data_IF_798991556361
#
_entry.id   IF_798991556361
#
_cell.length_a   1.000
_cell.length_b   1.000
_cell.length_c   1.000
_cell.angle_alpha   90.00
_cell.angle_beta   90.00
_cell.angle_gamma   90.00
#
_symmetry.space_group_name_H-M   'P 1'
#
loop_
_entity.id
_entity.type
_entity.pdbx_description
1 polymer ?
#
# COMPACT_ATOMS: atom_id res chain seq x y z
N UNK A 1 -16.51 24.25 18.21
CA UNK A 1 -15.92 23.34 16.97
C UNK A 1 -17.01 22.39 16.73
N UNK A 2 -17.46 22.66 15.38
CA UNK A 2 -18.56 21.48 14.60
C UNK A 2 -18.19 19.98 14.71
N UNK A 3 -18.15 19.01 15.50
CA UNK A 3 -18.14 18.07 15.01
C UNK A 3 -19.28 17.96 13.89
N UNK A 4 -18.47 17.78 12.67
CA UNK A 4 -19.14 17.07 11.39
C UNK A 4 -20.22 15.49 12.11
N UNK A 5 -20.90 15.60 12.69
CA UNK A 5 -21.79 14.35 12.67
C UNK A 5 -22.73 13.81 11.38
N UNK A 6 -22.08 12.84 11.21
CA UNK A 6 -22.58 12.01 9.98
C UNK A 6 -24.37 11.91 10.17
N UNK A 7 -24.66 12.79 8.88
CA UNK A 7 -26.17 12.84 10.04
C UNK A 7 -26.71 11.32 9.20
N UNK A 8 -27.00 10.00 10.22
CA UNK A 8 -27.45 8.70 9.46
C UNK A 8 -28.48 8.77 8.15
N UNK A 9 -29.37 10.11 7.96
CA UNK A 9 -30.08 9.85 7.05
C UNK A 9 -29.54 10.60 5.63
N UNK A 10 -28.19 10.98 5.99
CA UNK A 10 -27.75 11.32 4.81
C UNK A 10 -26.82 10.30 4.05
N UNK A 11 -25.82 9.13 4.54
CA UNK A 11 -25.56 8.43 3.77
C UNK A 11 -25.99 7.06 3.09
N UNK A 12 -25.76 7.28 1.58
CA UNK A 12 -26.50 6.07 0.73
C UNK A 12 -26.37 4.71 0.98
N UNK A 13 -27.10 3.77 1.03
CA UNK A 13 -26.71 2.52 1.02
C UNK A 13 -26.08 1.65 0.67
N UNK A 14 -25.02 2.22 -0.11
CA UNK A 14 -23.91 1.48 -0.48
C UNK A 14 -22.65 1.83 0.48
N UNK A 15 -22.85 2.83 1.29
CA UNK A 15 -22.57 2.83 2.47
C UNK A 15 -22.91 2.95 4.07
N UNK A 16 -23.95 1.87 4.23
CA UNK A 16 -25.12 1.74 5.08
C UNK A 16 -24.17 1.35 6.21
N UNK A 17 -22.69 0.75 6.23
CA UNK A 17 -22.06 0.15 7.53
C UNK A 17 -22.05 1.20 8.66
N UNK A 18 -21.64 2.53 7.64
CA UNK A 18 -21.19 3.57 8.35
C UNK A 18 -22.52 4.51 9.44
N UNK A 19 -23.77 3.90 8.87
CA UNK A 19 -24.51 4.13 10.10
C UNK A 19 -24.42 3.49 11.57
N UNK A 20 -23.83 2.63 11.63
CA UNK A 20 -23.51 1.93 12.95
C UNK A 20 -22.03 2.30 13.43
N UNK A 21 -21.68 3.13 13.11
CA UNK A 21 -20.64 3.97 13.95
C UNK A 21 -20.55 4.13 15.62
N UNK A 22 -21.71 4.85 15.76
CA UNK A 22 -22.47 5.23 17.18
C UNK A 22 -22.94 4.10 18.11
N UNK A 23 -23.62 2.92 17.34
CA UNK A 23 -24.20 1.73 17.37
C UNK A 23 -23.69 0.83 18.00
N UNK A 24 -22.38 0.97 19.44
CA UNK A 24 -21.96 -0.12 19.68
C UNK A 24 -22.23 -1.37 19.79
N UNK A 25 -23.82 -1.95 20.37
CA UNK A 25 -24.72 -3.17 20.42
C UNK A 25 -24.80 -3.88 18.90
N UNK A 26 -25.00 -2.88 18.12
CA UNK A 26 -25.02 -3.30 16.61
C UNK A 26 -23.68 -3.69 15.90
N UNK A 27 -22.49 -2.85 16.04
CA UNK A 27 -21.57 -3.19 15.70
C UNK A 27 -21.04 -4.10 16.17
N UNK A 28 -20.89 -4.17 17.15
CA UNK A 28 -20.48 -5.14 18.30
C UNK A 28 -21.33 -6.81 17.63
N UNK A 29 -22.42 -7.11 16.81
CA UNK A 29 -23.00 -7.82 16.60
C UNK A 29 -22.50 -7.93 15.04
N UNK A 30 -22.43 -6.89 14.21
CA UNK A 30 -21.46 -7.13 13.04
C UNK A 30 -20.32 -7.86 13.09
N UNK A 31 -19.35 -7.68 14.32
CA UNK A 31 -18.21 -8.12 14.70
C UNK A 31 -17.74 -9.72 14.43
N UNK A 32 -18.94 -9.76 15.79
CA UNK A 32 -18.93 -11.43 15.74
C UNK A 32 -19.62 -12.20 14.75
N UNK A 33 -20.15 -11.71 14.34
CA UNK A 33 -20.65 -12.12 13.03
C UNK A 33 -20.06 -12.50 11.55
N UNK A 34 -19.18 -11.74 11.40
CA UNK A 34 -18.25 -11.61 10.84
C UNK A 34 -16.55 -12.52 11.37
N UNK A 35 -16.44 -12.59 12.20
CA UNK A 35 -15.79 -13.20 12.85
C UNK A 35 -16.66 -14.82 12.86
N UNK A 36 -17.90 -15.38 12.74
CA UNK A 36 -18.15 -16.32 12.82
C UNK A 36 -18.06 -16.84 11.00
N UNK A 37 -18.04 -15.64 10.10
CA UNK A 37 -17.91 -16.10 8.78
C UNK A 37 -16.37 -16.74 8.69
N UNK A 38 -15.71 -15.94 9.27
CA UNK A 38 -13.97 -16.34 9.06
C UNK A 38 -13.86 -18.03 9.63
N UNK A 39 -14.85 -18.26 10.97
CA UNK A 39 -14.63 -19.59 11.37
C UNK A 39 -15.36 -20.52 10.60
N UNK A 40 -16.70 -20.65 9.71
CA UNK A 40 -17.13 -21.06 9.05
C UNK A 40 -16.41 -21.53 7.58
N UNK A 41 -15.51 -20.39 7.32
CA UNK A 41 -14.71 -21.06 6.23
C UNK A 41 -13.71 -21.88 6.76
N UNK A 42 -12.91 -21.56 7.30
CA UNK A 42 -11.96 -22.12 8.34
C UNK A 42 -12.48 -23.97 8.01
N UNK A 43 -13.57 -24.24 9.01
CA UNK A 43 -14.10 -25.47 9.35
C UNK A 43 -14.47 -25.86 7.76
N UNK A 44 -15.29 -25.34 7.10
CA UNK A 44 -16.00 -25.66 5.49
C UNK A 44 -15.63 -26.50 4.54
N UNK A 45 -14.19 -25.17 4.84
CA UNK A 45 -13.05 -24.97 3.60
C UNK A 45 -12.42 -26.11 4.01
N UNK A 46 -11.35 -26.72 5.02
CA UNK A 46 -10.72 -27.52 5.82
C UNK A 46 -11.47 -28.99 5.35
N UNK A 47 -12.95 -28.99 5.22
CA UNK A 47 -13.50 -29.91 5.39
C UNK A 47 -13.88 -30.63 3.68
N UNK A 48 -14.05 -29.38 3.15
CA UNK A 48 -14.03 -29.56 1.61
C UNK A 48 -12.95 -30.05 0.92
N UNK A 49 -11.40 -29.75 1.53
CA UNK A 49 -10.14 -30.27 1.15
C UNK A 49 -9.87 -31.51 1.33
N UNK A 50 -10.80 -32.23 2.72
CA UNK A 50 -10.56 -33.71 2.86
C UNK A 50 -11.27 -34.60 2.38
N UNK A 51 -12.36 -33.95 1.32
CA UNK A 51 -13.23 -34.80 0.33
C UNK A 51 -12.27 -34.86 -0.49
N UNK A 52 -11.68 -33.79 -1.30
CA UNK A 52 -10.87 -33.65 -2.55
C UNK A 52 -9.09 -34.21 -2.72
N UNK A 53 -8.94 -34.43 -1.16
CA UNK A 53 -7.55 -34.96 -1.06
C UNK A 53 -7.45 -36.87 -1.25
N UNK A 54 -6.21 -37.07 -2.02
CA UNK A 54 -5.29 -37.94 -2.37
C UNK A 54 -4.31 -37.86 -2.14
N UNK A 55 -3.97 -39.13 -0.92
CA UNK A 55 -2.73 -39.29 -0.54
C UNK A 55 -1.74 -39.85 -1.17
N UNK A 56 -2.14 -40.19 -2.64
CA UNK A 56 -1.01 -40.54 -3.94
C UNK A 56 -0.88 -39.18 -4.29
N UNK A 57 -1.17 -38.33 -4.39
CA UNK A 57 -0.44 -36.99 -4.45
C UNK A 57 0.15 -36.28 -3.79
N UNK A 58 0.98 -35.17 -4.25
CA UNK A 58 2.07 -34.54 -3.72
C UNK A 58 0.73 -33.29 -2.99
N UNK A 59 0.78 -32.58 -1.93
CA UNK A 59 -0.52 -32.17 -1.32
C UNK A 59 -0.26 -30.65 -2.29
N UNK A 60 0.82 -30.23 -2.76
CA UNK A 60 0.33 -28.42 -3.52
C UNK A 60 -0.21 -28.60 -4.95
N UNK A 61 0.05 -29.93 -5.41
CA UNK A 61 -0.99 -30.09 -6.55
C UNK A 61 -2.28 -30.87 -6.89
N UNK A 62 -2.65 -30.22 -5.93
CA UNK A 62 -4.21 -30.64 -5.50
C UNK A 62 -4.97 -29.23 -5.14
N UNK A 63 -4.37 -27.94 -5.25
CA UNK A 63 -5.15 -27.13 -4.83
C UNK A 63 -6.00 -26.98 -3.35
N UNK A 64 -5.07 -27.08 -2.29
CA UNK A 64 -4.85 -27.44 -1.12
C UNK A 64 -4.34 -26.19 -0.35
N UNK A 65 -5.19 -25.49 0.38
CA UNK A 65 -4.66 -23.65 1.21
C UNK A 65 -4.49 -24.54 2.60
N UNK A 66 -5.32 -25.08 3.01
CA UNK A 66 -5.67 -25.24 4.77
C UNK A 66 -4.45 -26.03 4.73
N UNK A 67 -5.05 -27.85 4.58
CA UNK A 67 -4.55 -29.23 4.96
C UNK A 67 -2.94 -28.67 4.89
N UNK A 68 -2.58 -28.17 3.91
CA UNK A 68 -0.56 -27.66 4.32
C UNK A 68 -0.41 -26.80 5.72
N UNK A 69 -1.09 -25.97 5.90
CA UNK A 69 -0.96 -25.78 7.59
C UNK A 69 -1.01 -26.18 8.62
N UNK A 70 -1.61 -27.77 8.60
CA UNK A 70 -2.46 -28.24 9.69
C UNK A 70 -1.25 -29.29 9.36
N UNK A 71 -0.44 -29.83 8.43
CA UNK A 71 0.61 -30.58 8.34
C UNK A 71 1.69 -29.76 8.78
N UNK A 72 2.02 -28.01 8.39
CA UNK A 72 3.35 -27.77 8.91
C UNK A 72 2.59 -28.00 10.71
N UNK A 73 1.78 -27.77 11.16
CA UNK A 73 1.49 -28.18 12.53
C UNK A 73 2.07 -29.65 13.38
N UNK A 74 2.64 -30.27 12.00
CA UNK A 74 2.52 -32.10 12.69
C UNK A 74 1.37 -32.53 12.73
N UNK A 75 0.28 -32.16 12.65
CA UNK A 75 -0.71 -33.03 12.59
C UNK A 75 -1.02 -34.09 11.85
N UNK A 76 -1.06 -35.27 11.94
CA UNK A 76 -1.44 -36.24 10.74
C UNK A 76 -0.31 -36.69 9.66
N UNK A 77 1.03 -35.90 10.55
CA UNK A 77 2.38 -36.17 9.49
C UNK A 77 3.13 -36.90 9.40
N UNK A 78 3.80 -38.13 8.75
CA UNK A 78 4.87 -38.72 9.14
C UNK A 78 6.28 -38.28 8.59
N UNK A 79 7.18 -39.75 8.70
CA UNK A 79 8.14 -39.31 8.09
C UNK A 79 8.18 -39.12 6.26
N UNK A 80 8.82 -37.88 6.06
CA UNK A 80 9.16 -37.64 4.89
C UNK A 80 7.85 -36.68 4.19
N UNK A 81 7.17 -35.94 4.99
CA UNK A 81 6.08 -35.28 5.08
C UNK A 81 4.59 -36.23 4.60
N UNK A 82 4.52 -37.23 4.44
CA UNK A 82 3.47 -38.43 4.64
C UNK A 82 2.38 -37.97 5.14
N UNK A 83 1.03 -38.12 4.80
CA UNK A 83 -0.09 -37.81 5.74
C UNK A 83 -0.54 -39.66 5.96
N UNK A 84 -0.22 -39.29 7.48
CA UNK A 84 -0.51 -40.61 7.98
C UNK A 84 -1.59 -41.06 8.85
N UNK A 85 -2.21 -39.91 8.78
CA UNK A 85 -3.70 -40.09 9.62
C UNK A 85 -4.20 -38.41 9.07
N UNK A 86 -5.60 -38.56 8.24
CA UNK A 86 -6.50 -37.51 8.47
C UNK A 86 -7.28 -37.09 9.40
N UNK A 87 -7.69 -38.07 10.55
CA UNK A 87 -8.88 -37.44 11.73
C UNK A 87 -8.50 -36.11 11.96
N UNK A 88 -6.93 -35.84 12.63
CA UNK A 88 -6.55 -34.18 13.43
C UNK A 88 -7.22 -33.48 12.08
N UNK A 89 -7.17 -33.84 11.16
CA UNK A 89 -7.89 -32.32 9.72
C UNK A 89 -9.24 -32.11 10.18
N UNK A 90 -9.94 -33.64 10.30
CA UNK A 90 -11.76 -33.68 10.24
C UNK A 90 -11.78 -33.31 11.79
N UNK A 91 -11.23 -33.31 12.55
CA UNK A 91 -11.76 -32.59 13.90
C UNK A 91 -11.94 -31.23 14.11
N UNK A 92 -10.06 -30.83 13.40
CA UNK A 92 -10.09 -29.31 13.61
C UNK A 92 -11.21 -28.85 12.45
N UNK A 93 -11.31 -29.27 11.43
CA UNK A 93 -12.40 -29.01 10.97
C UNK A 93 -13.84 -28.49 11.23
N UNK A 94 -14.24 -29.59 11.67
CA UNK A 94 -15.57 -29.63 12.97
C UNK A 94 -15.81 -28.81 13.77
N UNK A 95 -14.71 -28.37 14.58
CA UNK A 95 -14.28 -27.60 15.61
C UNK A 95 -14.84 -26.43 14.77
N UNK A 96 -14.01 -25.84 14.30
CA UNK A 96 -14.14 -24.54 13.62
C UNK A 96 -15.66 -24.41 13.12
N UNK A 97 -16.65 -25.49 12.61
CA UNK A 97 -17.81 -25.43 11.74
C UNK A 97 -18.59 -25.12 12.58
N UNK A 98 -18.26 -25.86 13.93
CA UNK A 98 -19.23 -25.47 15.08
C UNK A 98 -19.33 -24.48 15.76
N UNK A 99 -18.10 -23.91 15.90
CA UNK A 99 -17.82 -22.58 16.50
C UNK A 99 -18.51 -21.88 15.62
N UNK A 100 -18.32 -21.92 14.63
CA UNK A 100 -19.16 -20.62 13.53
C UNK A 100 -20.50 -20.29 14.08
N UNK A 101 -21.41 -21.72 14.22
CA UNK A 101 -22.85 -21.54 14.32
C UNK A 101 -23.00 -20.50 16.01
N UNK A 102 -22.20 -21.23 17.32
CA UNK A 102 -21.95 -20.23 18.41
C UNK A 102 -21.71 -18.69 18.08
N UNK A 103 -20.77 -18.25 17.30
CA UNK A 103 -20.64 -16.82 17.14
C UNK A 103 -21.81 -16.14 15.70
N UNK A 104 -22.10 -17.07 14.84
CA UNK A 104 -23.10 -16.39 13.98
C UNK A 104 -24.22 -16.39 15.13
N UNK A 105 -24.57 -17.54 16.10
CA UNK A 105 -25.65 -17.15 16.60
C UNK A 105 -25.76 -15.79 17.52
N UNK A 106 -24.65 -15.33 18.08
CA UNK A 106 -24.03 -14.44 18.87
C UNK A 106 -24.27 -13.29 18.43
N UNK A 107 -24.18 -13.00 17.34
CA UNK A 107 -23.71 -11.99 16.26
C UNK A 107 -24.92 -11.52 15.29
N UNK A 108 -25.58 -12.00 15.42
CA UNK A 108 -27.35 -12.27 15.10
C UNK A 108 -28.28 -11.19 15.70
N UNK A 109 -27.97 -12.09 17.57
CA UNK A 109 -28.33 -11.57 18.38
C UNK A 109 -27.99 -10.27 19.02
N UNK A 110 -26.59 -9.93 18.47
CA UNK A 110 -26.00 -8.59 19.11
C UNK A 110 -26.60 -7.24 17.80
N UNK A 111 -26.71 -8.24 16.68
CA UNK A 111 -27.08 -7.18 15.40
C UNK A 111 -28.62 -6.69 15.09
N UNK A 112 -29.50 -7.61 15.94
CA UNK A 112 -30.72 -8.07 15.92
C UNK A 112 -31.72 -7.83 16.86
N UNK A 113 -31.47 -8.40 17.79
CA UNK A 113 -32.00 -8.77 19.30
C UNK A 113 -31.60 -7.93 20.41
N UNK A 114 -30.34 -7.44 20.26
CA UNK A 114 -29.49 -7.41 21.84
C UNK A 114 -29.98 -5.60 21.80
N UNK A 115 -29.37 -4.69 22.50
CA UNK A 115 -29.24 -3.18 22.53
C UNK A 115 -28.73 -2.71 21.62
N UNK A 116 -29.42 -1.40 21.04
CA UNK A 116 -28.96 -0.47 19.85
C UNK A 116 -27.48 -0.34 20.15
N UNK A 117 -27.38 0.11 21.68
CA UNK A 117 -26.02 0.76 21.89
C UNK A 117 -25.76 0.15 23.56
N UNK A 118 -24.58 -0.55 23.99
CA UNK A 118 -24.47 -0.91 24.90
C UNK A 118 -24.42 0.71 25.92
N UNK A 119 -25.09 0.06 27.23
CA UNK A 119 -24.56 1.12 28.40
C UNK A 119 -23.62 1.20 28.89
N UNK A 120 -23.47 2.35 29.49
CA UNK A 120 -22.00 3.03 29.66
C UNK A 120 -22.25 3.52 31.03
N UNK A 121 -21.71 2.27 32.50
CA UNK A 121 -22.07 2.76 33.95
C UNK A 121 -21.25 2.16 34.33
N UNK A 122 -21.53 2.14 36.01
CA UNK A 122 -20.83 1.42 36.62
C UNK A 122 -20.90 -0.29 36.97
N UNK A 123 -21.93 -0.80 36.02
CA UNK A 123 -21.97 -1.72 36.39
C UNK A 123 -21.05 -3.03 35.47
N UNK A 124 -21.88 -4.04 35.53
CA UNK A 124 -20.43 -5.13 34.78
C UNK A 124 -21.26 -4.88 33.04
N UNK A 125 -22.45 -4.69 32.93
CA UNK A 125 -22.62 -4.81 31.43
C UNK A 125 -22.63 -3.35 30.91
N UNK A 126 -22.29 -1.88 31.90
CA UNK A 126 -21.36 -1.00 31.80
C UNK A 126 -20.19 -0.72 31.35
N UNK A 127 -19.62 -1.87 31.66
CA UNK A 127 -18.11 -2.23 31.02
C UNK A 127 -17.93 -2.67 30.29
N UNK A 128 -18.80 -3.16 29.50
CA UNK A 128 -19.02 -3.12 27.17
C UNK A 128 -19.20 -2.36 26.52
N UNK A 129 -19.86 -1.27 27.28
CA UNK A 129 -20.08 0.19 26.37
C UNK A 129 -18.60 0.95 25.78
N UNK A 130 -19.02 1.82 25.38
CA UNK A 130 -17.59 2.43 24.98
C UNK A 130 -17.69 4.27 24.22
N UNK A 131 -17.42 4.81 23.54
CA UNK A 131 -17.57 6.00 23.04
C UNK A 131 -15.89 5.97 22.72
N UNK A 132 -15.60 6.40 21.27
CA UNK A 132 -14.40 6.11 20.32
C UNK A 132 -13.44 7.18 20.82
N UNK A 133 -13.85 8.32 21.75
CA UNK A 133 -13.33 9.16 21.83
C UNK A 133 -12.18 9.45 23.18
N UNK A 134 -13.46 7.98 24.40
CA UNK A 134 -12.70 7.56 25.26
C UNK A 134 -11.32 7.21 25.31
N UNK A 135 -10.11 7.71 25.16
CA UNK A 135 -9.05 7.27 25.05
C UNK A 135 -8.59 6.38 25.90
N UNK A 136 -9.09 6.28 27.01
CA UNK A 136 -8.89 5.65 27.87
C UNK A 136 -9.33 4.22 27.63
N UNK A 137 -10.99 3.88 27.55
CA UNK A 137 -11.39 2.86 27.55
C UNK A 137 -10.70 2.20 25.85
N UNK A 138 -10.34 3.00 24.73
CA UNK A 138 -9.97 2.15 23.86
C UNK A 138 -8.45 1.85 23.91
N UNK A 139 -7.80 2.46 25.10
CA UNK A 139 -6.20 1.69 25.38
C UNK A 139 -6.73 0.27 26.59
N UNK A 140 -7.50 0.08 27.63
CA UNK A 140 -8.22 -0.73 28.04
C UNK A 140 -8.09 -1.81 26.79
N UNK A 141 -9.54 -1.78 25.72
CA UNK A 141 -9.45 -2.82 24.70
C UNK A 141 -8.65 -3.27 24.11
N UNK A 142 -7.95 -2.28 23.62
CA UNK A 142 -6.53 -2.98 23.13
C UNK A 142 -5.40 -3.80 23.69
N UNK A 143 -5.13 -3.36 24.89
CA UNK A 143 -4.73 -4.35 26.00
C UNK A 143 -5.33 -5.53 26.26
N UNK A 144 -6.14 -5.68 26.65
CA UNK A 144 -6.52 -7.13 26.33
C UNK A 144 -7.09 -7.69 24.87
N UNK A 145 -6.92 -7.11 24.26
CA UNK A 145 -6.66 -8.01 22.73
C UNK A 145 -5.14 -8.31 22.67
N UNK A 146 -4.52 -7.35 22.90
CA UNK A 146 -2.85 -7.78 23.33
C UNK A 146 -2.55 -9.38 24.31
N UNK A 147 -3.28 -9.11 25.41
CA UNK A 147 -3.27 -10.23 26.20
C UNK A 147 -3.60 -11.45 25.39
N UNK A 148 -5.09 -11.65 24.69
CA UNK A 148 -5.30 -12.66 24.13
C UNK A 148 -4.60 -13.26 22.97
N UNK A 149 -3.92 -12.57 22.12
CA UNK A 149 -2.78 -12.61 20.78
C UNK A 149 -1.67 -13.39 21.61
N UNK A 150 -1.02 -12.76 22.43
CA UNK A 150 0.32 -12.98 23.08
C UNK A 150 -0.27 -14.81 24.30
N UNK A 151 -1.10 -14.92 24.39
CA UNK A 151 -1.73 -15.91 24.87
C UNK A 151 -1.50 -17.31 23.23
N UNK A 152 -2.57 -16.35 22.27
CA UNK A 152 -2.21 -17.21 20.78
C UNK A 152 -1.08 -17.80 20.33
N UNK A 153 0.50 -16.39 20.89
CA UNK A 153 1.80 -17.06 20.34
C UNK A 153 2.32 -18.06 21.62
N UNK A 154 1.65 -18.49 22.58
CA UNK A 154 1.82 -19.10 23.58
C UNK A 154 1.39 -20.29 23.63
N UNK A 155 0.23 -20.63 22.76
CA UNK A 155 -0.24 -21.61 22.02
C UNK A 155 0.49 -22.50 20.97
N UNK A 156 1.11 -21.66 20.34
CA UNK A 156 2.03 -22.35 19.44
C UNK A 156 3.41 -22.71 19.83
N UNK A 157 3.57 -21.68 21.28
CA UNK A 157 5.21 -22.61 21.68
C UNK A 157 4.57 -24.01 22.24
N UNK A 158 3.05 -23.92 23.07
CA UNK A 158 2.96 -24.90 23.94
C UNK A 158 2.75 -26.11 22.90
N UNK A 159 2.56 -26.23 21.36
CA UNK A 159 2.37 -26.69 20.43
C UNK A 159 3.75 -27.25 19.91
N UNK A 160 4.36 -26.52 19.69
CA UNK A 160 6.08 -26.92 19.34
C UNK A 160 6.93 -27.74 20.94
N UNK A 161 6.78 -27.18 21.83
CA UNK A 161 7.51 -28.07 23.07
C UNK A 161 6.95 -29.14 23.57
N UNK A 162 5.71 -29.10 23.87
CA UNK A 162 5.10 -30.23 24.86
C UNK A 162 4.23 -30.69 24.18
N UNK A 163 3.38 -30.48 22.94
CA UNK A 163 2.06 -31.47 22.23
C UNK A 163 2.64 -32.09 20.48
N UNK A 164 3.45 -32.88 20.86
CA UNK A 164 4.01 -33.62 19.81
C UNK A 164 4.95 -32.90 18.69
N UNK A 165 5.15 -31.33 18.65
CA UNK A 165 6.36 -30.47 18.08
C UNK A 165 5.62 -30.15 16.90
N UNK A 166 6.33 -30.09 15.52
CA UNK A 166 6.25 -29.19 14.54
C UNK A 166 7.05 -29.95 13.25
N UNK A 167 6.32 -29.88 12.17
CA UNK A 167 6.86 -30.52 10.55
C UNK A 167 8.44 -29.65 11.00
N UNK A 168 9.42 -30.59 10.77
CA UNK A 168 10.61 -29.78 10.30
C UNK A 168 11.07 -30.38 8.90
N UNK A 169 11.40 -29.52 8.29
CA UNK A 169 12.02 -30.20 6.59
C UNK A 169 13.50 -30.40 6.64
N UNK A 170 13.99 -29.46 7.58
CA UNK A 170 15.52 -30.37 7.82
C UNK A 170 15.49 -31.59 8.09
N UNK A 171 14.92 -32.05 8.88
CA UNK A 171 14.84 -33.32 9.12
C UNK A 171 13.87 -34.50 8.53
N UNK A 172 12.84 -33.83 7.78
CA UNK A 172 11.63 -33.98 7.10
C UNK A 172 10.89 -34.98 7.71
N UNK A 173 10.20 -34.57 9.23
CA UNK A 173 9.48 -35.36 10.09
C UNK A 173 9.23 -34.17 11.36
N UNK A 174 8.40 -34.76 11.90
CA UNK A 174 7.45 -34.18 13.00
C UNK A 174 8.34 -34.36 14.31
N UNK A 175 9.01 -33.14 15.11
CA UNK A 175 9.76 -32.93 16.09
C UNK A 175 9.54 -32.03 17.28
N UNK A 176 9.58 -32.38 18.52
CA UNK A 176 9.63 -31.48 19.57
C UNK A 176 10.63 -30.49 19.50
N UNK A 177 10.20 -29.38 19.45
CA UNK A 177 11.25 -28.52 19.73
C UNK A 177 11.89 -28.30 21.42
N UNK A 178 12.80 -28.85 21.83
CA UNK A 178 13.29 -28.67 23.23
C UNK A 178 14.26 -27.45 23.37
N UNK A 179 15.10 -26.83 22.76
CA UNK A 179 15.79 -25.63 22.64
C UNK A 179 15.51 -24.57 22.05
N UNK A 180 14.55 -23.54 22.22
CA UNK A 180 14.18 -22.76 21.54
C UNK A 180 14.98 -21.40 22.12
N UNK A 181 15.38 -20.71 20.73
CA UNK A 181 16.39 -19.80 21.15
C UNK A 181 16.20 -18.34 21.33
N UNK A 182 16.63 -18.33 22.89
CA UNK A 182 15.80 -17.23 23.41
C UNK A 182 17.09 -16.28 23.63
N UNK A 183 18.40 -15.91 22.65
CA UNK A 183 19.48 -15.20 22.77
C UNK A 183 18.79 -13.84 22.04
N UNK A 184 18.34 -12.61 22.39
CA UNK A 184 17.65 -11.32 21.80
C UNK A 184 18.46 -10.86 20.94
N UNK A 185 19.85 -11.13 20.45
CA UNK A 185 20.69 -10.87 19.20
C UNK A 185 20.08 -11.13 18.28
N UNK A 186 20.03 -12.61 18.27
CA UNK A 186 19.85 -13.83 17.26
C UNK A 186 17.77 -13.78 16.81
N UNK A 187 17.37 -13.51 17.78
CA UNK A 187 15.78 -12.78 17.31
C UNK A 187 15.38 -11.57 16.77
N UNK A 188 16.07 -10.52 17.19
CA UNK A 188 15.76 -9.31 16.96
C UNK A 188 16.66 -8.82 15.68
N UNK A 189 17.61 -9.71 15.35
CA UNK A 189 18.63 -9.34 14.02
C UNK A 189 17.98 -9.77 13.22
N UNK A 190 17.22 -11.07 12.92
CA UNK A 190 15.97 -11.13 11.91
C UNK A 190 15.12 -9.45 11.27
N UNK A 191 14.83 -8.82 12.42
CA UNK A 191 14.28 -6.97 12.37
C UNK A 191 15.04 -6.22 11.13
N UNK A 192 16.49 -7.04 10.98
CA UNK A 192 17.00 -5.78 10.91
C UNK A 192 17.94 -6.58 9.34
N UNK A 193 17.47 -7.99 9.42
CA UNK A 193 18.44 -8.59 7.92
C UNK A 193 19.67 -8.76 8.27
N UNK A 194 19.69 -9.22 9.44
CA UNK A 194 21.45 -9.57 9.76
C UNK A 194 21.93 -10.97 9.35
N UNK A 195 20.38 -11.35 9.17
CA UNK A 195 20.78 -13.63 9.22
C UNK A 195 20.13 -13.53 7.53
N UNK A 196 20.02 -12.31 6.81
CA UNK A 196 19.53 -12.81 4.91
C UNK A 196 19.17 -11.30 4.90
N UNK A 197 19.14 -11.57 2.98
CA UNK A 197 18.69 -10.10 2.82
C UNK A 197 16.80 -10.11 2.84
N UNK A 198 16.03 -11.29 2.90
CA UNK A 198 15.09 -11.76 3.06
C UNK A 198 14.15 -11.18 4.27
N UNK A 199 15.08 -10.24 5.50
CA UNK A 199 14.82 -9.63 6.54
C UNK A 199 14.18 -10.99 7.60
N UNK A 200 13.06 -11.13 7.86
CA UNK A 200 12.38 -12.09 9.14
C UNK A 200 12.18 -13.32 8.26
N UNK A 201 11.56 -13.46 7.12
CA UNK A 201 12.01 -14.73 6.09
C UNK A 201 12.94 -15.23 5.69
N UNK A 202 13.95 -14.68 5.92
CA UNK A 202 15.64 -15.51 5.82
C UNK A 202 15.65 -16.63 7.38
N UNK A 203 14.40 -16.84 8.32
CA UNK A 203 14.64 -17.90 9.47
C UNK A 203 14.63 -18.92 8.36
N UNK A 204 15.56 -19.90 9.49
CA UNK A 204 15.95 -21.38 8.55
C UNK A 204 15.61 -22.38 9.57
N UNK A 205 15.17 -22.20 10.61
CA UNK A 205 15.34 -23.30 11.55
C UNK A 205 14.18 -22.88 12.71
N UNK A 206 13.56 -24.26 13.23
CA UNK A 206 12.48 -23.92 14.14
C UNK A 206 12.69 -23.05 15.39
N UNK A 207 13.83 -23.66 16.23
CA UNK A 207 14.31 -23.02 17.21
C UNK A 207 14.13 -21.50 17.27
N UNK A 208 14.62 -20.63 16.15
CA UNK A 208 14.51 -19.43 15.97
C UNK A 208 13.02 -19.30 16.17
N UNK A 209 11.98 -19.61 14.92
CA UNK A 209 10.83 -19.71 14.76
C UNK A 209 10.12 -19.66 16.42
N UNK A 210 10.60 -20.36 17.29
CA UNK A 210 9.67 -20.98 18.44
C UNK A 210 10.09 -19.81 19.50
N UNK A 211 11.26 -19.61 19.07
CA UNK A 211 12.06 -18.01 19.77
C UNK A 211 11.69 -17.08 20.09
N UNK A 212 11.52 -16.69 18.54
CA UNK A 212 10.92 -15.15 18.00
C UNK A 212 9.03 -15.53 18.53
N UNK A 213 8.32 -16.57 18.82
CA UNK A 213 7.14 -16.49 19.06
C UNK A 213 7.03 -16.36 20.93
N UNK A 214 8.15 -16.83 21.54
CA UNK A 214 7.98 -16.62 22.50
C UNK A 214 8.22 -14.76 23.38
N UNK A 215 9.10 -14.77 22.75
CA UNK A 215 9.58 -13.02 22.48
C UNK A 215 8.16 -12.50 21.83
N UNK A 216 7.63 -12.65 21.17
CA UNK A 216 6.55 -11.90 20.39
C UNK A 216 5.12 -12.44 22.06
N UNK A 217 5.21 -12.92 22.28
CA UNK A 217 3.88 -13.33 23.36
C UNK A 217 4.14 -12.77 24.52
N UNK A 218 5.50 -12.41 24.98
CA UNK A 218 6.45 -11.54 26.02
C UNK A 218 5.97 -10.43 26.00
N UNK A 219 6.01 -10.06 25.00
CA UNK A 219 5.90 -8.12 24.60
C UNK A 219 4.13 -8.17 23.98
N UNK A 220 3.54 -8.59 23.92
CA UNK A 220 2.13 -8.86 23.86
C UNK A 220 1.14 -9.06 25.04
N UNK A 221 1.56 -9.93 25.95
CA UNK A 221 1.11 -9.67 27.35
C UNK A 221 1.64 -8.41 28.28
N UNK A 222 3.22 -8.04 28.01
CA UNK A 222 3.59 -6.92 28.65
C UNK A 222 2.93 -6.00 27.97
N UNK A 223 3.19 -5.66 27.15
CA UNK A 223 2.17 -4.29 26.16
C UNK A 223 0.56 -4.32 26.39
N UNK A 224 -0.10 -5.42 26.32
CA UNK A 224 -1.66 -5.85 26.89
C UNK A 224 -1.75 -5.28 28.20
N UNK A 225 -0.65 -5.31 29.75
CA UNK A 225 -1.04 -4.78 31.18
C UNK A 225 -0.12 -3.49 30.82
N UNK A 226 0.38 -3.31 29.98
CA UNK A 226 1.10 -1.78 30.00
C UNK A 226 -0.09 -0.74 29.76
N UNK A 227 -1.32 -1.10 28.56
CA UNK A 227 -2.14 -0.29 27.78
C UNK A 227 -3.12 -1.16 28.87
N UNK A 228 -3.43 -1.63 29.73
CA UNK A 228 -4.53 -1.86 31.14
C UNK A 228 -4.56 -0.77 31.95
N UNK A 229 -3.10 -0.72 32.39
CA UNK A 229 -2.54 0.20 33.65
C UNK A 229 -2.47 1.49 33.18
N UNK A 230 -2.56 2.02 31.57
CA UNK A 230 -1.62 3.32 31.75
C UNK A 230 -2.68 4.08 30.94
N UNK A 231 -2.73 5.52 30.53
CA UNK A 231 -3.24 6.23 29.87
C UNK A 231 -2.13 6.81 28.45
N UNK A 232 -3.05 7.04 27.41
CA UNK A 232 -2.10 7.81 26.21
C UNK A 232 -1.46 8.79 26.69
N UNK A 233 -0.07 9.26 26.41
CA UNK A 233 0.95 10.23 26.47
C UNK A 233 0.41 11.76 25.89
N UNK A 234 0.66 13.07 26.16
CA UNK A 234 0.13 14.14 25.95
C UNK A 234 1.18 14.16 24.47
N UNK A 235 1.88 13.65 24.33
CA UNK A 235 2.45 13.54 22.62
C UNK A 235 2.08 12.60 22.04
N UNK A 236 1.16 11.38 22.60
CA UNK A 236 0.43 10.65 21.20
C UNK A 236 -0.51 11.06 21.18
N UNK A 237 -1.60 12.01 22.19
CA UNK A 237 -2.59 12.54 21.91
C UNK A 237 -2.50 13.81 20.85
N UNK A 238 -1.38 14.40 20.73
CA UNK A 238 -1.31 15.39 19.87
C UNK A 238 -0.73 15.00 18.40
N UNK A 239 -0.38 14.08 18.18
CA UNK A 239 -0.05 13.41 16.80
C UNK A 239 -1.36 13.01 16.08
N UNK A 240 -1.96 11.65 17.07
CA UNK A 240 -2.77 10.99 16.57
C UNK A 240 -4.25 11.42 16.64
N UNK A 241 -5.01 11.03 15.60
CA UNK A 241 -6.71 11.22 15.90
C UNK A 241 -7.14 10.07 16.54
N UNK A 242 -8.20 10.48 17.67
CA UNK A 242 -8.83 9.64 18.56
C UNK A 242 -10.08 9.50 17.85
N UNK A 243 -11.06 8.41 16.78
CA UNK A 243 -11.58 8.35 16.19
C UNK A 243 -12.05 6.93 15.66
N UNK A 244 -13.32 6.45 15.93
CA UNK A 244 -13.47 5.09 14.89
C UNK A 244 -12.95 5.02 13.80
N UNK A 245 -13.08 6.01 13.09
CA UNK A 245 -12.70 5.87 11.51
C UNK A 245 -10.97 5.73 11.55
N UNK A 246 -10.40 6.48 12.32
CA UNK A 246 -9.02 6.48 12.64
C UNK A 246 -8.56 5.40 13.11
N UNK A 247 -9.27 4.82 13.79
CA UNK A 247 -8.42 3.40 14.59
C UNK A 247 -8.78 2.35 12.94
N UNK A 248 -9.92 2.38 12.52
CA UNK A 248 -9.74 1.44 11.50
C UNK A 248 -8.94 1.68 10.20
N UNK A 249 -8.92 3.02 10.13
CA UNK A 249 -7.26 3.46 9.38
C UNK A 249 -5.95 2.74 9.91
N UNK A 250 -5.49 2.79 11.30
CA UNK A 250 -4.33 2.32 11.48
C UNK A 250 -4.31 1.17 11.39
N UNK A 251 -5.70 0.36 11.46
CA UNK A 251 -5.16 -1.01 11.54
C UNK A 251 -5.75 -1.77 9.88
N UNK A 252 -6.38 -1.39 9.07
CA UNK A 252 -6.08 -1.26 7.56
C UNK A 252 -4.64 -0.77 6.96
N UNK A 253 -3.50 0.09 7.75
CA UNK A 253 -2.43 0.12 7.22
C UNK A 253 -1.54 -1.10 7.84
N UNK A 254 -1.46 -1.46 9.00
CA UNK A 254 -0.84 -2.75 9.76
C UNK A 254 -1.43 -4.18 8.86
N UNK A 255 -3.13 -4.00 8.71
CA UNK A 255 -2.96 -5.35 7.97
C UNK A 255 -2.21 -5.21 6.52
N UNK A 256 -2.34 -4.10 5.48
CA UNK A 256 -1.97 -4.23 4.39
C UNK A 256 -0.34 -4.53 4.79
N UNK A 257 0.42 -4.31 5.13
CA UNK A 257 1.73 -4.66 5.69
C UNK A 257 1.94 -5.98 5.89
N UNK A 258 1.12 -6.79 6.92
CA UNK A 258 1.07 -7.78 7.07
C UNK A 258 0.59 -8.77 5.75
N UNK A 259 -0.41 -7.83 5.60
CA UNK A 259 -0.52 -9.67 3.51
C UNK A 259 0.84 -8.98 2.92
N UNK A 260 1.31 -8.07 2.96
CA UNK A 260 2.76 -7.83 2.24
C UNK A 260 3.55 -8.63 2.56
N UNK A 261 3.85 -8.81 4.04
CA UNK A 261 4.80 -9.69 4.30
C UNK A 261 4.50 -11.14 3.85
N UNK A 262 3.47 -11.69 4.40
CA UNK A 262 2.68 -12.92 4.34
C UNK A 262 2.83 -13.38 2.69
N UNK A 263 2.68 -12.49 1.92
CA UNK A 263 2.69 -12.96 0.37
C UNK A 263 4.52 -13.27 0.21
N UNK A 264 4.77 -12.27 0.69
CA UNK A 264 6.67 -12.27 0.56
C UNK A 264 7.39 -13.91 1.67
N UNK A 265 7.14 -13.80 2.24
CA UNK A 265 7.14 -15.17 2.98
C UNK A 265 6.77 -16.30 2.58
N UNK A 266 5.39 -16.43 2.32
CA UNK A 266 4.99 -17.78 1.65
C UNK A 266 5.85 -18.00 0.29
N UNK A 267 6.14 -16.62 -0.72
CA UNK A 267 6.91 -17.05 -1.65
C UNK A 267 8.22 -17.43 -1.18
N UNK A 268 9.20 -16.84 -0.35
CA UNK A 268 10.77 -17.37 -0.41
C UNK A 268 10.63 -18.28 0.89
N UNK A 269 10.17 -18.17 1.71
CA UNK A 269 10.37 -19.31 2.90
C UNK A 269 10.21 -20.33 2.70
N UNK A 270 10.97 -21.51 3.24
CA UNK A 270 10.45 -22.83 3.12
C UNK A 270 10.62 -23.61 4.30
N UNK A 271 11.25 -22.91 5.73
CA UNK A 271 11.09 -23.63 6.99
C UNK A 271 9.74 -23.70 7.56
N UNK A 272 8.84 -22.62 7.51
CA UNK A 272 7.43 -22.58 7.73
C UNK A 272 6.31 -22.33 6.89
N UNK A 273 6.89 -22.97 5.52
CA UNK A 273 6.34 -23.08 4.40
C UNK A 273 7.04 -24.24 3.86
N UNK A 274 6.81 -25.39 4.38
CA UNK A 274 7.64 -26.24 3.78
C UNK A 274 7.47 -26.94 2.39
N UNK A 275 8.35 -26.96 1.12
CA UNK A 275 8.36 -27.28 0.10
C UNK A 275 7.70 -28.90 -0.45
N UNK A 276 7.96 -29.72 0.62
CA UNK A 276 6.79 -30.76 0.59
C UNK A 276 5.39 -30.73 0.22
N UNK A 277 4.39 -29.47 1.42
CA UNK A 277 2.94 -29.32 1.52
C UNK A 277 3.08 -27.93 0.32
N UNK A 278 3.97 -26.85 0.43
CA UNK A 278 3.35 -25.88 -0.64
C UNK A 278 3.99 -25.61 -1.90
N UNK A 279 4.95 -26.61 -2.26
CA UNK A 279 5.78 -26.74 -3.64
C UNK A 279 7.12 -25.72 -3.41
N UNK A 280 7.55 -25.83 -4.35
CA UNK A 280 8.78 -25.22 -4.89
C UNK A 280 8.82 -23.44 -4.50
N UNK A 281 9.91 -22.70 -3.95
CA UNK A 281 9.84 -21.61 -3.81
C UNK A 281 9.30 -20.81 -5.31
N UNK A 282 9.41 -19.87 -4.70
CA UNK A 282 8.86 -18.43 -5.75
C UNK A 282 7.33 -18.34 -6.05
N UNK A 283 7.19 -17.96 -7.22
CA UNK A 283 5.82 -17.76 -8.16
C UNK A 283 5.87 -19.17 -9.17
N UNK A 284 5.16 -20.29 -9.00
CA UNK A 284 5.66 -21.72 -9.81
C UNK A 284 4.21 -22.00 -10.47
N UNK A 285 4.36 -22.84 -11.31
CA UNK A 285 3.57 -24.06 -11.62
C UNK A 285 4.07 -25.25 -11.70
N UNK A 286 3.46 -26.29 -11.40
CA UNK A 286 4.38 -27.21 -11.74
C UNK A 286 4.21 -28.08 -13.17
N UNK A 287 5.21 -29.14 -13.46
CA UNK A 287 5.00 -29.74 -14.93
C UNK A 287 4.06 -30.10 -15.07
N UNK A 288 3.27 -30.68 -15.06
CA UNK A 288 1.61 -30.36 -15.47
C UNK A 288 1.12 -29.00 -15.50
N UNK A 289 1.36 -28.60 -15.47
CA UNK A 289 0.80 -26.71 -15.41
C UNK A 289 -0.06 -26.43 -14.21
N UNK A 290 -0.14 -26.62 -13.67
CA UNK A 290 -1.13 -26.60 -11.98
C UNK A 290 0.03 -25.29 -11.24
N UNK A 291 -1.01 -24.79 -10.87
CA UNK A 291 -0.45 -23.42 -9.88
C UNK A 291 -0.24 -23.93 -8.62
N UNK A 292 0.98 -23.88 -8.27
CA UNK A 292 1.14 -24.13 -6.58
C UNK A 292 0.28 -23.47 -5.73
N UNK A 293 0.32 -24.35 -4.56
CA UNK A 293 -0.81 -23.50 -3.42
C UNK A 293 0.66 -22.20 -2.91
N UNK A 294 1.56 -22.38 -3.12
CA UNK A 294 2.31 -20.98 -2.92
C UNK A 294 2.26 -19.81 -3.42
N UNK A 295 1.99 -20.08 -4.98
CA UNK A 295 1.50 -18.48 -5.78
C UNK A 295 0.04 -18.47 -5.70
N UNK A 296 -1.04 -19.33 -5.04
CA UNK A 296 -2.26 -19.04 -4.82
C UNK A 296 -1.98 -18.53 -3.52
N UNK A 297 -1.48 -18.54 -2.26
CA UNK A 297 -0.98 -17.96 -1.08
C UNK A 297 -0.52 -15.99 -1.76
N UNK A 298 0.82 -16.65 -2.01
CA UNK A 298 1.45 -15.56 -2.86
C UNK A 298 0.10 -14.27 -3.03
N UNK A 299 -0.30 -14.31 -4.37
CA UNK A 299 -0.99 -13.45 -5.21
C UNK A 299 -2.12 -13.16 -4.71
N UNK A 300 -3.04 -14.00 -3.53
CA UNK A 300 -3.95 -13.34 -3.16
C UNK A 300 -3.96 -12.69 -1.84
N UNK A 301 -3.08 -13.36 -0.87
CA UNK A 301 -2.29 -11.93 0.05
C UNK A 301 -1.82 -10.46 -0.14
N UNK A 302 -1.21 -10.43 -1.64
CA UNK A 302 -0.79 -9.65 -2.16
C UNK A 302 -1.63 -8.68 -2.52
N UNK A 303 -2.80 -9.29 -3.29
CA UNK A 303 -3.67 -8.63 -3.81
C UNK A 303 -5.02 -7.84 -3.02
N UNK A 304 -5.07 -8.64 -2.15
CA UNK A 304 -5.85 -8.03 -0.28
C UNK A 304 -4.94 -7.19 0.10
N UNK A 305 -3.84 -7.17 0.08
CA UNK A 305 -3.10 -6.55 0.71
C UNK A 305 -3.04 -5.25 0.19
N UNK A 306 -2.99 -4.97 -1.10
CA UNK A 306 -3.58 -3.19 -1.86
C UNK A 306 -4.73 -3.12 -2.01
N UNK A 307 -5.62 -3.64 -1.59
CA UNK A 307 -7.35 -3.28 -1.36
C UNK A 307 -7.11 -2.85 -0.05
N UNK A 308 -6.57 -3.08 1.05
CA UNK A 308 -6.52 -3.01 2.32
C UNK A 308 -5.45 -1.87 2.31
N UNK A 309 -4.42 -1.44 1.67
CA UNK A 309 -3.59 0.26 1.93
C UNK A 309 -4.70 0.76 1.06
N UNK A 310 -5.46 0.91 -0.15
CA UNK A 310 -6.10 1.59 -0.59
C UNK A 310 -7.28 2.25 0.38
N UNK A 311 -7.34 1.13 1.26
CA UNK A 311 -8.87 1.41 2.11
C UNK A 311 -7.92 2.30 3.41
N UNK A 312 -6.61 1.91 3.41
CA UNK A 312 -5.62 3.21 4.39
C UNK A 312 -5.54 4.33 4.14
N UNK A 313 -5.39 4.45 3.13
CA UNK A 313 -5.35 5.55 1.88
C UNK A 313 -6.46 6.54 2.28
N UNK A 314 -7.78 5.78 1.67
CA UNK A 314 -8.88 6.30 2.16
C UNK A 314 -9.27 6.97 3.05
N UNK A 315 -9.39 5.63 3.82
CA UNK A 315 -9.84 6.21 5.69
C UNK A 315 -8.82 7.80 6.15
N UNK A 316 -8.17 7.08 6.31
CA UNK A 316 -6.59 8.39 6.71
C UNK A 316 -6.88 9.68 6.04
N UNK A 317 -7.23 9.66 4.54
CA UNK A 317 -7.31 11.19 4.16
C UNK A 317 -8.80 11.72 4.73
N UNK A 318 -9.90 11.09 4.79
CA UNK A 318 -11.18 11.47 5.49
C UNK A 318 -11.26 11.31 6.72
N UNK A 319 -10.30 11.10 7.82
CA UNK A 319 -9.92 11.58 9.04
C UNK A 319 -9.62 12.70 9.29
N UNK A 320 -8.29 13.11 7.64
CA UNK A 320 -7.35 14.44 8.28
C UNK A 320 -8.39 15.99 7.52
N UNK A 321 -9.02 15.27 6.47
CA UNK A 321 -9.99 16.52 5.75
C UNK A 321 -10.93 17.00 6.77
N UNK A 322 -11.60 15.80 7.41
CA UNK A 322 -12.78 16.25 8.19
C UNK A 322 -12.07 17.26 9.93
N UNK A 323 -11.02 16.69 9.99
CA UNK A 323 -10.32 17.75 11.10
C UNK A 323 -9.82 18.73 10.65
N UNK A 324 -9.10 18.90 9.53
CA UNK A 324 -9.19 20.31 8.84
C UNK A 324 -10.53 21.04 8.44
N UNK A 325 -11.34 20.60 9.16
CA UNK A 325 -12.64 21.27 8.49
C UNK A 325 -13.52 21.19 7.04
N UNK A 326 -12.65 20.52 6.23
CA UNK A 326 -12.80 20.07 4.77
C UNK A 326 -13.82 19.24 4.73
N UNK A 327 -15.33 18.97 3.92
CA UNK A 327 -16.07 18.24 3.44
C UNK A 327 -15.30 17.51 2.44
N UNK A 328 -15.32 16.21 2.17
CA UNK A 328 -15.25 15.65 1.02
C UNK A 328 -16.09 15.64 -0.09
N UNK A 329 -17.88 15.66 0.58
CA UNK A 329 -18.93 15.87 -0.14
C UNK A 329 -19.24 17.14 -0.95
N UNK A 330 -19.16 18.01 0.03
CA UNK A 330 -18.74 19.78 -0.46
C UNK A 330 -17.95 19.59 -2.24
N UNK A 331 -16.71 18.63 -2.26
CA UNK A 331 -15.90 18.93 -3.21
C UNK A 331 -14.75 20.12 -2.66
N UNK A 332 -13.87 19.01 -2.18
CA UNK A 332 -12.44 19.86 -2.64
C UNK A 332 -12.00 20.01 -3.73
N UNK A 333 -12.55 19.47 -4.86
CA UNK A 333 -11.82 19.92 -6.06
C UNK A 333 -12.81 20.50 -6.91
N UNK A 334 -12.68 21.79 -7.12
CA UNK A 334 -13.12 22.63 -8.52
C UNK A 334 -12.09 21.87 -9.18
N UNK A 335 -12.94 21.43 -10.64
CA UNK A 335 -12.57 21.53 -11.58
C UNK A 335 -11.88 23.10 -11.77
N UNK A 336 -10.87 22.82 -12.71
CA UNK A 336 -10.55 23.95 -13.22
C UNK A 336 -11.13 24.53 -14.48
N UNK A 337 -12.12 23.96 -14.74
CA UNK A 337 -13.22 24.79 -16.23
C UNK A 337 -14.03 23.18 -16.60
N UNK A 338 -14.33 22.90 -17.68
CA UNK A 338 -15.40 21.56 -18.02
C UNK A 338 -15.18 20.36 -17.41
N UNK A 339 -16.06 20.20 -16.92
CA UNK A 339 -15.77 18.74 -15.76
C UNK A 339 -14.89 17.58 -17.32
N UNK A 340 -15.03 17.37 -18.39
CA UNK A 340 -15.16 16.72 -19.16
C UNK A 340 -13.99 16.46 -19.46
N UNK A 341 -13.47 17.74 -19.10
CA UNK A 341 -11.78 17.68 -19.96
C UNK A 341 -10.52 17.07 -18.86
N UNK A 342 -11.60 16.85 -17.38
CA UNK A 342 -10.19 15.83 -16.59
C UNK A 342 -9.30 17.10 -15.78
N UNK A 343 -9.33 18.33 -16.50
CA UNK A 343 -8.39 18.91 -15.22
C UNK A 343 -8.94 19.77 -13.93
N UNK A 344 -8.41 18.90 -12.92
CA UNK A 344 -8.60 18.97 -11.35
C UNK A 344 -8.09 20.12 -10.86
N UNK A 345 -8.44 21.18 -9.65
CA UNK A 345 -7.49 21.98 -9.21
C UNK A 345 -6.73 21.52 -8.07
N UNK A 346 -5.56 21.02 -8.25
CA UNK A 346 -4.64 20.54 -7.14
C UNK A 346 -3.86 21.74 -6.59
N UNK A 347 -3.01 21.22 -5.34
CA UNK A 347 -1.99 22.12 -4.55
C UNK A 347 -0.72 22.16 -5.63
N UNK A 348 -0.49 21.81 -6.60
CA UNK A 348 0.38 21.97 -7.63
C UNK A 348 -0.23 23.02 -8.75
N UNK A 349 -1.03 22.82 -9.50
CA UNK A 349 -1.32 23.35 -10.62
C UNK A 349 -2.39 24.52 -10.18
N UNK A 350 -2.50 24.85 -8.74
CA UNK A 350 -3.52 26.09 -8.18
C UNK A 350 -2.84 26.73 -6.85
N UNK A 351 -1.11 26.30 -7.16
CA UNK A 351 -0.30 26.95 -5.74
C UNK A 351 -0.23 28.26 -6.47
N UNK A 352 0.00 29.42 -5.87
CA UNK A 352 0.31 30.58 -6.32
C UNK A 352 1.45 31.17 -6.81
N UNK A 353 2.10 30.20 -6.32
CA UNK A 353 3.85 29.61 -6.81
C UNK A 353 3.74 29.29 -8.14
N UNK A 354 2.94 28.67 -8.14
CA UNK A 354 2.83 27.83 -9.97
C UNK A 354 2.17 28.81 -10.69
N UNK A 355 1.06 29.51 -10.37
CA UNK A 355 0.28 30.69 -11.05
C UNK A 355 1.57 31.65 -11.06
N UNK A 356 2.34 32.17 -10.37
CA UNK A 356 3.41 33.34 -10.13
C UNK A 356 4.18 32.58 -11.24
N UNK A 357 4.74 31.29 -11.20
CA UNK A 357 6.07 31.06 -12.30
C UNK A 357 5.42 31.22 -13.49
N UNK A 358 3.74 30.33 -14.23
CA UNK A 358 3.07 30.58 -15.14
C UNK A 358 3.05 31.70 -15.99
N UNK A 359 2.47 32.88 -15.13
CA UNK A 359 2.30 34.43 -15.00
C UNK A 359 3.96 34.96 -15.99
N UNK A 360 5.09 34.35 -14.87
CA UNK A 360 6.20 35.06 -15.39
C UNK A 360 7.16 34.56 -16.22
N UNK A 361 6.33 33.31 -17.45
CA UNK A 361 7.29 32.91 -18.11
C UNK A 361 7.24 33.47 -19.39
N UNK A 362 8.20 33.75 -20.43
CA UNK A 362 8.17 34.50 -21.59
C UNK A 362 7.18 34.58 -22.26
N UNK A 363 6.40 33.16 -22.61
CA UNK A 363 5.03 33.31 -23.01
C UNK A 363 4.26 34.15 -22.34
N UNK A 364 4.01 34.05 -21.57
CA UNK A 364 2.62 35.15 -20.67
C UNK A 364 3.05 36.19 -20.15
N UNK A 365 4.32 36.40 -19.67
CA UNK A 365 4.86 37.35 -18.98
C UNK A 365 3.80 38.95 -19.82
N UNK A 366 3.41 39.85 -19.08
CA UNK A 366 2.52 40.78 -19.62
C UNK A 366 3.79 42.07 -19.71
N UNK A 367 3.94 42.52 -21.01
CA UNK A 367 4.78 43.88 -21.29
C UNK A 367 5.77 43.58 -22.14
N UNK A 368 6.13 41.97 -22.66
CA UNK A 368 7.37 41.74 -23.85
C UNK A 368 6.90 42.12 -24.23
N UNK A 369 7.60 42.60 -26.11
CA UNK A 369 7.65 42.61 -27.45
C UNK A 369 7.15 40.86 -27.95
N UNK A 370 6.86 40.59 -29.04
CA UNK A 370 6.62 39.70 -29.55
C UNK A 370 8.10 38.71 -30.01
N UNK A 371 9.25 39.69 -30.61
CA UNK A 371 10.49 39.87 -30.46
C UNK A 371 11.05 38.91 -29.47
N UNK A 372 11.22 40.05 -28.20
CA UNK A 372 11.73 39.61 -26.93
C UNK A 372 11.07 38.17 -26.43
N UNK A 373 9.82 37.90 -26.47
CA UNK A 373 9.09 36.46 -26.24
C UNK A 373 10.02 35.77 -26.86
N UNK A 374 10.01 35.86 -28.22
CA UNK A 374 10.82 34.82 -29.15
C UNK A 374 12.10 34.51 -28.76
N UNK A 375 12.65 35.51 -28.57
CA UNK A 375 14.43 35.37 -28.29
C UNK A 375 14.67 34.88 -26.53
N UNK A 376 13.61 34.90 -25.62
CA UNK A 376 13.72 34.39 -24.35
C UNK A 376 13.77 32.71 -24.83
N UNK A 377 12.31 32.79 -24.85
CA UNK A 377 12.37 31.04 -25.05
C UNK A 377 13.04 30.45 -26.07
N UNK A 378 13.61 31.19 -27.51
CA UNK A 378 14.38 30.65 -28.05
C UNK A 378 15.18 30.32 -27.61
N UNK A 379 16.44 31.19 -26.39
CA UNK A 379 17.79 30.82 -25.98
C UNK A 379 17.78 29.80 -24.93
N UNK A 380 16.41 29.19 -24.23
CA UNK A 380 16.58 28.30 -23.24
C UNK A 380 16.47 27.04 -23.84
N UNK A 381 15.77 27.05 -25.66
CA UNK A 381 15.48 25.93 -25.83
C UNK A 381 17.05 25.14 -27.13
N UNK A 382 17.59 26.55 -27.25
CA UNK A 382 19.38 26.18 -28.05
C UNK A 382 20.15 25.86 -26.80
N UNK A 383 20.10 26.23 -25.48
CA UNK A 383 20.68 26.14 -24.27
C UNK A 383 20.38 24.74 -24.49
N UNK A 384 19.58 24.13 -23.88
CA UNK A 384 19.35 22.90 -23.42
C UNK A 384 19.14 22.02 -24.18
N UNK A 385 18.93 21.92 -25.92
CA UNK A 385 18.71 21.21 -26.89
C UNK A 385 20.16 20.37 -27.28
N UNK A 386 21.14 21.32 -26.81
CA UNK A 386 22.66 20.55 -27.28
C UNK A 386 22.97 19.37 -26.71
N UNK A 387 22.69 19.49 -25.27
CA UNK A 387 22.97 18.72 -24.39
C UNK A 387 22.62 16.95 -24.88
N UNK A 388 21.56 16.49 -25.00
CA UNK A 388 21.17 15.57 -25.39
C UNK A 388 22.22 14.71 -26.40
N UNK A 389 22.13 15.90 -27.77
CA UNK A 389 23.25 15.72 -28.75
C UNK A 389 24.15 15.34 -28.44
N UNK A 390 24.92 16.61 -28.05
CA UNK A 390 26.57 15.77 -27.03
C UNK A 390 26.67 14.69 -26.54
N UNK A 391 25.76 14.39 -25.68
CA UNK A 391 25.49 13.07 -24.85
C UNK A 391 25.00 11.87 -25.09
N UNK A 392 24.26 11.76 -26.14
CA UNK A 392 23.42 10.64 -26.98
C UNK A 392 23.68 10.48 -28.47
N UNK A 393 24.79 11.53 -29.16
CA UNK A 393 25.17 11.25 -30.42
C UNK A 393 25.56 10.32 -31.22
N UNK A 394 25.64 9.91 -32.53
CA UNK A 394 26.88 9.22 -32.72
C UNK A 394 28.39 9.14 -32.59
N UNK A 395 28.69 10.68 -32.36
CA UNK A 395 30.06 10.91 -32.20
C UNK A 395 30.57 11.70 -31.04
N UNK A 396 29.61 10.72 -29.96
CA UNK A 396 29.97 11.57 -28.69
C UNK A 396 31.05 11.23 -28.41
N UNK A 397 31.76 10.01 -28.72
CA UNK A 397 33.09 9.36 -28.09
C UNK A 397 34.39 10.21 -28.49
N UNK A 398 33.61 10.45 -29.52
CA UNK A 398 35.11 11.90 -30.01
C UNK A 398 35.57 13.58 -29.75
N UNK A 399 36.43 13.55 -29.95
CA UNK A 399 36.81 14.99 -29.67
C UNK A 399 36.34 16.04 -30.33
N UNK A 400 34.99 15.50 -31.18
CA UNK A 400 34.22 16.63 -31.75
C UNK A 400 32.78 16.43 -31.31
N UNK A 401 32.52 15.92 -30.19
CA UNK A 401 31.35 15.43 -29.87
C UNK A 401 30.63 16.97 -29.48
N UNK A 402 31.33 18.05 -29.29
CA UNK A 402 30.99 19.09 -28.76
C UNK A 402 30.39 19.84 -29.90
N UNK A 403 31.09 19.92 -31.36
CA UNK A 403 30.71 20.55 -32.54
C UNK A 403 29.68 19.76 -33.19
N UNK A 404 29.80 18.68 -33.39
CA UNK A 404 28.37 17.54 -33.80
C UNK A 404 27.55 17.93 -33.30
N UNK A 405 27.35 17.95 -31.56
CA UNK A 405 25.83 18.16 -31.12
C UNK A 405 25.46 19.34 -31.20
N UNK A 406 26.41 20.86 -31.53
CA UNK A 406 26.19 22.04 -31.82
C UNK A 406 25.61 22.19 -33.10
N UNK A 407 26.19 21.14 -34.51
CA UNK A 407 25.30 21.55 -35.86
C UNK A 407 23.49 20.38 -35.61
N UNK A 408 23.73 19.64 -34.85
CA UNK A 408 22.73 18.99 -34.91
C UNK A 408 21.66 19.58 -34.20
N UNK A 409 22.08 20.51 -33.02
CA UNK A 409 21.18 21.48 -32.22
C UNK A 409 20.37 22.49 -33.20
N UNK A 410 21.27 23.03 -34.02
CA UNK A 410 20.96 24.12 -35.33
C UNK A 410 20.59 23.77 -35.91
N UNK A 411 20.69 22.16 -36.65
CA UNK A 411 19.81 21.42 -37.91
C UNK A 411 18.54 21.30 -37.28
N UNK A 412 18.10 20.68 -35.60
CA UNK A 412 16.86 20.70 -35.28
C UNK A 412 16.29 22.18 -35.16
N UNK A 413 16.91 23.16 -34.56
CA UNK A 413 16.25 24.14 -34.55
C UNK A 413 16.06 25.16 -35.88
N UNK A 414 16.28 24.99 -36.93
CA UNK A 414 15.81 25.15 -37.95
C UNK A 414 14.64 24.80 -38.80
N UNK A 415 14.49 23.43 -38.41
CA UNK A 415 13.48 22.73 -38.78
C UNK A 415 12.00 23.33 -37.61
N UNK A 416 12.21 23.55 -36.33
CA UNK A 416 11.47 24.51 -35.52
C UNK A 416 11.05 25.71 -36.04
N UNK A 417 11.75 26.39 -36.36
CA UNK A 417 11.80 27.87 -36.68
C UNK A 417 11.16 27.76 -38.17
N UNK A 418 11.18 26.69 -39.15
CA UNK A 418 9.98 26.47 -40.30
C UNK A 418 8.60 25.67 -39.76
N UNK A 419 9.01 25.44 -38.91
CA UNK A 419 7.51 24.53 -38.24
C UNK A 419 6.88 25.72 -37.24
N UNK A 420 6.98 26.60 -36.99
CA UNK A 420 6.92 27.97 -36.00
C UNK A 420 6.26 28.89 -37.22
N UNK A 421 6.70 28.91 -38.60
CA UNK A 421 6.61 30.08 -39.67
C UNK A 421 5.35 29.12 -40.43
N UNK A 422 5.27 27.92 -40.25
CA UNK A 422 4.13 27.26 -41.12
C UNK A 422 3.24 27.23 -40.48
N UNK A 423 3.20 27.37 -38.61
CA UNK A 423 2.22 27.42 -38.15
C UNK A 423 1.37 28.63 -37.96
N UNK A 424 2.31 29.68 -38.27
CA UNK A 424 2.07 31.29 -38.31
C UNK A 424 1.54 31.72 -39.15
N UNK A 425 2.02 31.01 -40.72
CA UNK A 425 1.45 31.35 -41.52
C UNK A 425 -0.02 30.60 -42.14
N UNK A 426 -0.02 29.86 -41.38
CA UNK A 426 -1.63 28.80 -41.65
C UNK A 426 -2.64 29.38 -40.67
N UNK A 427 -2.49 29.52 -39.06
CA UNK A 427 -2.88 29.73 -38.25
C UNK A 427 -3.73 31.45 -38.09
N UNK A 428 -2.80 32.27 -38.67
CA UNK A 428 -3.42 33.79 -38.41
C UNK A 428 -3.30 34.27 -39.89
N UNK A 429 -3.95 33.72 -40.98
CA UNK A 429 -4.29 34.13 -42.33
C UNK A 429 -5.91 34.40 -42.45
N UNK A 430 -6.91 34.01 -41.45
CA UNK A 430 -8.16 33.85 -41.90
C UNK A 430 -9.04 34.48 -40.65
N UNK A 431 -10.59 34.77 -40.92
CA UNK A 431 -11.20 35.53 -39.73
C UNK A 431 -11.43 34.25 -38.69
N UNK A 432 -10.76 33.57 -38.27
CA UNK A 432 -10.83 32.24 -37.04
C UNK A 432 -9.77 32.66 -36.08
N UNK A 433 -10.38 33.01 -35.11
CA UNK A 433 -9.67 33.10 -33.41
C UNK A 433 -8.73 31.97 -33.57
N UNK A 434 -7.62 32.45 -33.51
CA UNK A 434 -6.29 31.09 -32.76
C UNK A 434 -6.93 30.68 -31.74
N UNK A 435 -6.54 28.92 -31.60
CA UNK A 435 -6.82 28.41 -30.52
C UNK A 435 -5.65 28.23 -29.41
N UNK A 436 -6.51 28.74 -28.12
CA UNK A 436 -5.48 29.11 -27.18
C UNK A 436 -5.33 30.29 -26.63
N UNK A 437 -5.25 30.59 -25.19
CA UNK A 437 -4.71 31.62 -24.86
C UNK A 437 -3.98 32.25 -25.05
N UNK A 438 -3.95 32.79 -26.28
CA UNK A 438 -2.32 33.71 -25.95
C UNK A 438 -2.68 35.08 -26.05
N UNK A 439 -1.32 35.39 -25.54
CA UNK A 439 -1.10 36.84 -25.45
C UNK A 439 -1.58 37.56 -26.62
N UNK A 440 -2.27 38.97 -26.66
CA UNK A 440 -2.32 39.80 -27.44
C UNK A 440 -1.72 39.95 -28.59
N UNK A 441 -0.13 40.48 -28.70
CA UNK A 441 0.72 40.52 -29.30
C UNK A 441 1.22 38.90 -29.58
N UNK A 442 0.33 38.35 -30.04
CA UNK A 442 0.96 37.08 -30.61
C UNK A 442 -0.22 36.39 -31.54
N UNK A 443 -1.48 37.37 -31.79
CA UNK A 443 -2.85 36.97 -32.06
C UNK A 443 -2.39 37.07 -33.96
N UNK A 444 -1.72 38.27 -34.03
CA UNK A 444 -1.51 38.33 -36.13
C UNK A 444 -0.70 37.81 -36.70
N UNK A 445 0.05 37.37 -37.85
CA UNK A 445 0.57 37.20 -38.53
C UNK A 445 1.57 37.64 -38.30
N UNK A 446 1.97 39.12 -38.68
CA UNK A 446 2.69 39.86 -38.12
C UNK A 446 3.75 39.98 -37.11
N UNK A 447 3.01 39.76 -35.83
CA UNK A 447 3.59 39.51 -34.56
C UNK A 447 4.22 37.68 -34.04
N UNK A 448 3.62 36.91 -35.06
CA UNK A 448 4.20 35.71 -34.93
C UNK A 448 5.42 35.37 -35.66
N UNK A 449 5.44 36.31 -36.44
CA UNK A 449 6.74 36.10 -37.63
C UNK A 449 8.06 36.95 -36.70
N UNK A 450 7.29 38.16 -36.10
CA UNK A 450 8.48 38.47 -35.42
C UNK A 450 8.81 37.66 -33.94
N UNK A 451 7.91 37.13 -33.56
CA UNK A 451 8.35 36.05 -32.16
C UNK A 451 9.16 35.11 -32.87
N UNK A 452 8.66 34.01 -34.39
CA UNK A 452 9.64 33.51 -34.84
C UNK A 452 11.22 33.58 -35.14
N UNK A 453 11.22 35.04 -35.69
CA UNK A 453 12.21 35.45 -35.66
C UNK A 453 13.61 35.80 -34.60
N UNK A 454 12.98 36.51 -33.45
CA UNK A 454 13.30 35.98 -32.43
C UNK A 454 13.42 34.85 -32.24
N UNK A 455 12.81 33.78 -31.88
CA UNK A 455 13.09 32.51 -30.84
C UNK A 455 14.67 32.04 -32.20
N UNK A 456 14.69 32.31 -33.61
CA UNK A 456 15.62 31.59 -34.20
C UNK A 456 16.57 32.25 -33.80
N UNK A 457 16.75 33.61 -33.74
CA UNK A 457 18.07 34.08 -32.97
C UNK A 457 18.50 33.77 -32.24
N UNK A 458 17.58 33.97 -30.41
CA UNK A 458 17.31 33.40 -29.68
C UNK A 458 17.78 31.84 -29.29
N UNK A 459 17.54 31.18 -30.20
CA UNK A 459 18.14 29.69 -30.23
C UNK A 459 19.61 29.28 -30.69
N UNK A 460 19.55 30.27 -31.97
CA UNK A 460 21.31 30.08 -32.21
C UNK A 460 22.15 30.42 -31.36
N UNK A 461 21.63 31.90 -30.56
CA UNK A 461 22.67 32.11 -29.40
C UNK A 461 22.67 31.31 -28.46
N UNK A 462 21.56 30.75 -28.16
CA UNK A 462 21.70 29.76 -26.97
C UNK A 462 22.45 28.76 -27.04
N UNK A 463 22.19 28.47 -28.13
CA UNK A 463 22.81 26.76 -28.69
C UNK A 463 24.36 26.87 -27.91
N UNK A 464 25.32 28.06 -29.09
CA UNK A 464 26.10 28.45 -29.50
C UNK A 464 26.81 28.81 -27.78
N UNK A 465 26.06 29.56 -27.00
CA UNK A 465 26.79 30.11 -25.53
C UNK A 465 26.88 28.46 -24.85
N UNK A 466 25.78 27.81 -24.70
CA UNK A 466 25.95 26.15 -24.16
C UNK A 466 27.25 25.72 -24.98
N UNK A 467 27.34 25.32 -26.41
CA UNK A 467 28.78 25.03 -27.00
C UNK A 467 29.74 25.70 -26.44
N UNK A 468 29.63 26.90 -26.15
CA UNK A 468 31.18 27.47 -25.71
C UNK A 468 31.29 26.97 -23.95
N UNK A 469 30.31 27.33 -23.23
CA UNK A 469 30.40 26.36 -22.18
C UNK A 469 30.84 25.48 -21.96
N UNK A 470 30.50 24.20 -22.61
CA UNK A 470 30.92 23.15 -22.58
C UNK A 470 32.17 22.61 -23.02
N UNK A 471 32.80 23.53 -24.15
CA UNK A 471 34.10 23.82 -24.48
C UNK A 471 35.00 24.00 -24.05
N UNK A 472 34.51 25.38 -22.89
CA UNK A 472 35.86 25.81 -22.25
C UNK A 472 35.20 25.55 -20.33
N UNK A 473 34.62 23.96 -20.22
CA UNK A 473 33.88 23.75 -18.78
C UNK A 473 35.60 24.07 -18.29
N UNK A 474 36.45 23.79 -18.41
CA UNK A 474 37.88 23.81 -17.69
C UNK A 474 38.15 24.92 -17.21
N UNK A 475 37.60 26.12 -17.50
CA UNK A 475 37.51 27.07 -16.91
C UNK A 475 36.48 27.66 -15.34
N UNK A 476 36.12 26.61 -15.54
CA UNK A 476 34.64 26.80 -14.60
C UNK A 476 34.38 25.88 -13.32
N UNK A 477 35.94 24.62 -13.78
CA UNK A 477 36.42 23.84 -12.88
C UNK A 477 36.90 24.01 -12.17
#
# INVERSE_FOLDING_TARGET
MTTATINPQTTGWWAGNARFINLSGKLLGAHVAHAGLIALWAGAMTLFELTKYDSGRPMYEQGLILLPHLATLGFGVGDGGQIIDTYPYFAIGVLHLISSAVLGAGGIYHAVLGPEVLPENNSFFGFFGYDWKDEDKMTTIIGIHLLLLGLGAWLLVAKALFWGGLYDPAVASVRVITEPTLNPSRIFGYLFGVFGQQGIAAVNNLEDVIGGHIWVGILCIAGGFWHILTKPFGWAKKVLFWSGEAYLAYSLGALAYMGLLAAYFVAVNDTVYPTVFYGPLGLSTTASGIITVRTWLATSHFALAIVFLAGHIWHALRVRVTAAGLDFEQGVVNAAGIPEIGNLHTPVNTSDITLDLLANLPIYRQGLSSFSRGLEIGMAHGYFLIGPFVKLGPLRDTELANQAGLIATIGLLLILSICLWLYGSVSFQGRKPAQGELPQNLKTAKSWSEFNAGWTIGSCGGALFAFLLLSNSSLFL
#
